data_IF_064010334628
#
_entry.id   IF_064010334628
#
_cell.length_a   1.000
_cell.length_b   1.000
_cell.length_c   1.000
_cell.angle_alpha   90.00
_cell.angle_beta   90.00
_cell.angle_gamma   90.00
#
_symmetry.space_group_name_H-M   'P 1'
#
loop_
_entity.id
_entity.type
_entity.pdbx_description
1 polymer ?
#
# COMPACT_ATOMS: atom_id res chain seq x y z
N UNK A 1 4.77 -7.20 47.88
CA UNK A 1 4.62 -7.30 46.20
C UNK A 1 5.34 -6.96 45.16
N UNK A 2 5.06 -8.38 44.63
CA UNK A 2 6.50 -7.92 43.28
C UNK A 2 5.66 -6.85 42.19
N UNK A 3 6.34 -6.51 42.35
CA UNK A 3 6.61 -4.92 40.45
C UNK A 3 5.46 -5.91 39.44
N UNK A 4 5.60 -7.00 39.30
CA UNK A 4 4.63 -7.67 37.86
C UNK A 4 2.95 -7.65 38.85
N UNK A 5 2.55 -7.94 39.54
CA UNK A 5 1.65 -8.04 40.04
C UNK A 5 0.66 -7.02 40.30
N UNK A 6 1.45 -5.97 39.70
CA UNK A 6 1.27 -4.60 39.70
C UNK A 6 0.14 -3.92 38.68
N UNK A 7 1.13 -5.07 37.29
CA UNK A 7 0.51 -4.85 36.00
C UNK A 7 -1.02 -5.92 35.09
N UNK A 8 -1.67 -5.48 34.68
CA UNK A 8 -2.78 -6.23 34.21
C UNK A 8 -2.47 -7.73 33.21
N UNK A 9 -1.01 -7.28 32.55
CA UNK A 9 -0.53 -8.08 31.35
C UNK A 9 0.87 -8.69 32.20
N UNK A 10 1.45 -9.87 31.67
CA UNK A 10 3.20 -10.21 32.15
C UNK A 10 3.60 -8.87 31.61
N UNK A 11 4.99 -8.35 32.30
CA UNK A 11 5.91 -7.90 31.99
C UNK A 11 6.90 -8.30 31.07
N UNK A 12 6.61 -9.71 31.22
CA UNK A 12 8.21 -10.50 30.49
C UNK A 12 7.30 -10.96 29.15
N UNK A 13 6.27 -10.11 28.84
CA UNK A 13 5.09 -10.64 27.37
C UNK A 13 6.48 -10.07 26.43
N UNK A 14 6.71 -11.06 25.28
CA UNK A 14 7.03 -10.23 23.41
C UNK A 14 6.36 -8.84 23.23
N UNK A 15 7.30 -7.70 23.59
CA UNK A 15 6.59 -6.43 23.00
C UNK A 15 7.41 -6.24 21.67
N UNK A 16 6.53 -5.70 20.81
CA UNK A 16 7.30 -5.04 19.67
C UNK A 16 8.05 -3.65 20.19
N UNK A 17 9.11 -3.28 20.50
CA UNK A 17 9.62 -2.15 20.74
C UNK A 17 9.84 -0.87 19.51
N UNK A 18 9.44 -1.32 18.03
CA UNK A 18 9.24 -0.32 17.28
C UNK A 18 8.39 -0.46 16.51
N UNK A 19 7.04 -0.27 16.25
CA UNK A 19 6.42 -1.11 14.99
C UNK A 19 6.81 -0.29 13.65
N UNK A 20 7.55 -1.31 12.47
CA UNK A 20 7.48 -1.33 11.36
C UNK A 20 6.52 -1.06 10.19
N UNK A 21 5.87 -0.02 9.70
CA UNK A 21 4.94 0.03 8.80
C UNK A 21 4.71 -1.15 7.39
N UNK A 22 5.95 -1.70 7.20
CA UNK A 22 5.80 -2.68 6.25
C UNK A 22 6.84 -4.01 6.74
N UNK A 23 6.59 -4.38 8.18
CA UNK A 23 6.98 -5.81 8.90
C UNK A 23 5.41 -6.34 9.04
N UNK A 24 5.21 -7.23 8.47
CA UNK A 24 4.19 -8.11 8.63
C UNK A 24 4.28 -9.90 8.93
N UNK A 25 3.64 -10.08 9.74
CA UNK A 25 3.89 -11.64 10.15
C UNK A 25 2.95 -11.51 11.30
N UNK A 26 2.18 -13.19 11.27
CA UNK A 26 0.71 -13.53 11.82
C UNK A 26 0.98 -12.90 13.43
N UNK A 27 1.78 -13.05 14.02
CA UNK A 27 2.12 -13.17 15.41
C UNK A 27 1.97 -12.01 15.86
N UNK A 28 2.93 -10.76 14.96
CA UNK A 28 3.02 -9.25 15.59
C UNK A 28 1.70 -8.64 15.30
N UNK A 29 1.37 -9.08 13.97
CA UNK A 29 -0.05 -8.25 13.96
C UNK A 29 -0.92 -8.89 14.91
N UNK A 30 -1.37 -10.36 15.39
CA UNK A 30 -2.03 -10.32 16.73
C UNK A 30 -1.76 -9.61 17.84
N UNK A 31 -0.03 -9.47 18.21
CA UNK A 31 0.20 -8.77 19.67
C UNK A 31 -0.11 -7.28 18.95
N UNK A 32 0.11 -6.51 18.08
CA UNK A 32 -0.13 -5.05 17.87
C UNK A 32 -1.45 -4.92 17.56
N UNK A 33 -2.57 -5.57 17.56
CA UNK A 33 -3.86 -5.42 17.40
C UNK A 33 -4.51 -5.43 18.47
N UNK A 34 -4.07 -6.79 19.34
CA UNK A 34 -4.80 -6.75 20.98
C UNK A 34 -3.88 -5.72 21.94
N UNK A 35 -2.28 -5.21 21.96
CA UNK A 35 -2.28 -4.37 22.19
C UNK A 35 -2.57 -2.77 22.52
N UNK A 36 -2.87 -2.78 20.97
CA UNK A 36 -3.26 -1.26 20.59
C UNK A 36 -4.24 -0.68 21.51
N UNK A 37 -3.68 0.77 22.18
CA UNK A 37 -4.36 1.67 22.68
C UNK A 37 -4.98 3.41 21.94
N UNK A 38 -6.61 3.03 22.23
CA UNK A 38 -7.14 3.69 21.62
C UNK A 38 -7.12 4.97 22.45
N UNK A 39 -7.05 6.06 21.86
CA UNK A 39 -7.21 7.43 22.44
C UNK A 39 -8.14 7.90 21.84
N UNK A 40 -9.14 9.22 22.20
CA UNK A 40 -10.10 9.55 21.44
C UNK A 40 -9.67 10.09 19.79
N UNK A 41 -8.61 10.99 20.03
CA UNK A 41 -7.86 11.90 18.67
C UNK A 41 -7.64 10.41 17.82
N UNK A 42 -7.33 9.06 18.10
CA UNK A 42 -6.97 7.91 17.74
C UNK A 42 -8.67 7.32 17.15
N UNK A 43 -9.40 7.23 17.95
CA UNK A 43 -10.63 6.69 17.22
C UNK A 43 -11.53 7.85 16.44
N UNK A 44 -11.47 9.12 16.82
CA UNK A 44 -11.97 10.30 15.79
C UNK A 44 -10.87 10.14 14.21
N UNK A 45 -9.88 9.74 14.34
CA UNK A 45 -8.67 9.53 13.44
C UNK A 45 -9.18 8.61 12.65
N UNK A 46 -9.18 7.43 12.99
CA UNK A 46 -9.69 6.22 12.14
C UNK A 46 -11.11 6.33 11.45
N UNK A 47 -12.00 6.73 12.28
CA UNK A 47 -13.20 6.96 11.77
C UNK A 47 -13.50 7.90 10.88
N UNK A 48 -12.97 9.21 10.83
CA UNK A 48 -12.43 10.51 9.72
C UNK A 48 -12.16 9.40 8.35
N UNK A 49 -11.22 8.95 8.45
CA UNK A 49 -9.98 8.00 7.24
C UNK A 49 -11.45 7.43 7.23
N UNK A 50 -11.57 6.39 7.41
CA UNK A 50 -12.69 5.24 6.62
C UNK A 50 -13.88 5.84 6.49
N UNK A 51 -14.75 6.36 7.13
CA UNK A 51 -15.95 7.52 6.48
C UNK A 51 -15.71 8.18 5.25
N UNK A 52 -14.24 8.87 5.25
CA UNK A 52 -14.32 9.49 4.06
C UNK A 52 -14.14 8.65 2.78
N UNK A 53 -13.35 7.86 3.14
CA UNK A 53 -12.95 6.60 1.99
C UNK A 53 -14.40 5.79 1.59
N UNK A 54 -15.29 5.40 2.27
CA UNK A 54 -16.44 4.54 2.05
C UNK A 54 -17.27 5.93 1.28
N UNK A 55 -17.67 6.92 2.08
CA UNK A 55 -18.67 8.26 1.25
C UNK A 55 -18.23 8.11 -0.02
N UNK A 56 -17.22 8.25 0.04
CA UNK A 56 -16.25 8.42 -1.41
C UNK A 56 -16.62 9.68 -2.65
N UNK A 57 -17.31 10.79 -1.79
CA UNK A 57 -18.08 11.90 -2.39
C UNK A 57 -16.77 12.89 -3.51
N UNK A 58 -17.46 13.20 -4.24
CA UNK A 58 -16.96 13.63 -5.64
C UNK A 58 -15.80 14.70 -5.35
N UNK A 59 -15.94 15.41 -4.13
CA UNK A 59 -15.23 17.08 -3.86
C UNK A 59 -14.17 16.02 -2.66
N UNK A 60 -14.35 14.89 -2.14
CA UNK A 60 -13.86 14.85 -1.16
C UNK A 60 -12.43 14.54 -1.71
N UNK A 61 -11.03 15.24 -0.99
CA UNK A 61 -9.63 15.03 -1.47
C UNK A 61 -9.32 13.93 -1.29
N UNK A 62 -8.53 12.91 -2.00
CA UNK A 62 -8.14 11.60 -1.91
C UNK A 62 -6.88 11.49 -1.17
N UNK A 63 -6.33 12.68 -0.73
CA UNK A 63 -5.08 12.76 -0.18
C UNK A 63 -5.59 13.38 1.75
N UNK A 64 -4.61 12.03 2.33
CA UNK A 64 -5.38 12.70 3.77
C UNK A 64 -3.48 12.96 4.23
N UNK A 65 -3.55 13.84 4.99
CA UNK A 65 -2.16 14.10 5.78
C UNK A 65 -2.09 13.47 7.61
N UNK A 66 -1.24 13.06 7.75
CA UNK A 66 -1.43 12.30 9.06
C UNK A 66 -0.12 13.15 10.12
N UNK A 67 -0.32 13.76 10.86
CA UNK A 67 0.74 14.82 11.20
C UNK A 67 1.10 14.45 12.65
N UNK A 68 2.32 15.10 13.29
CA UNK A 68 2.14 14.46 14.75
C UNK A 68 3.47 14.50 15.34
N UNK A 69 4.08 14.65 16.06
CA UNK A 69 5.50 15.15 16.57
C UNK A 69 6.60 12.98 16.79
N UNK A 70 7.80 13.29 16.23
CA UNK A 70 8.39 12.20 16.32
C UNK A 70 7.81 11.14 17.67
N UNK A 71 7.71 10.00 17.66
CA UNK A 71 7.81 9.24 18.37
C UNK A 71 6.38 9.02 19.35
N UNK A 72 5.11 10.07 18.07
CA UNK A 72 3.72 10.02 19.08
C UNK A 72 3.22 8.85 18.25
N UNK A 73 3.78 7.53 17.52
CA UNK A 73 2.65 6.70 17.23
C UNK A 73 2.19 6.46 15.96
N UNK A 74 2.31 7.34 14.85
CA UNK A 74 2.25 7.84 13.56
C UNK A 74 1.84 6.07 12.49
N UNK A 75 2.95 5.78 12.93
CA UNK A 75 3.60 4.48 12.20
C UNK A 75 2.92 3.22 12.10
N UNK A 76 2.58 3.63 13.79
CA UNK A 76 1.94 2.30 14.18
C UNK A 76 0.58 2.76 13.75
N UNK A 77 -0.54 3.83 13.91
CA UNK A 77 -1.70 4.27 13.65
C UNK A 77 -1.85 4.19 11.67
N UNK A 78 -0.73 4.65 10.82
CA UNK A 78 -0.64 3.75 9.90
C UNK A 78 -0.63 2.36 9.79
N UNK A 79 -0.09 1.39 10.70
CA UNK A 79 -0.73 0.11 10.33
C UNK A 79 -1.53 -0.55 11.17
N UNK A 80 -2.06 0.18 12.25
CA UNK A 80 -3.96 -0.12 12.64
C UNK A 80 -4.76 0.37 11.40
N UNK A 81 -4.81 1.19 10.57
CA UNK A 81 -5.41 1.77 9.69
C UNK A 81 -5.43 0.31 8.41
N UNK A 82 -4.12 0.22 8.03
CA UNK A 82 -4.31 -0.80 7.07
C UNK A 82 -4.96 -1.84 7.74
N UNK A 83 -4.27 -2.68 9.06
CA UNK A 83 -5.14 -3.96 9.97
C UNK A 83 -6.85 -3.83 9.80
N UNK A 84 -7.45 -2.75 9.96
CA UNK A 84 -9.06 -2.38 9.56
C UNK A 84 -9.18 -2.76 8.08
N UNK A 85 -8.56 -2.51 7.40
CA UNK A 85 -8.78 -2.79 5.93
C UNK A 85 -8.40 -3.48 5.49
N UNK A 86 -7.44 -4.41 5.63
CA UNK A 86 -7.11 -5.67 5.13
C UNK A 86 -7.95 -7.40 5.40
N UNK A 87 -8.44 -7.66 4.58
CA UNK A 87 -9.35 -8.89 4.91
C UNK A 87 -8.59 -9.72 6.08
N UNK A 88 -7.20 -10.50 6.36
CA UNK A 88 -6.48 -10.98 7.20
C UNK A 88 -6.92 -10.76 8.10
N UNK A 89 -7.18 -9.64 8.87
CA UNK A 89 -6.92 -8.76 9.90
C UNK A 89 -7.68 -7.91 10.25
N UNK A 90 -8.93 -7.57 9.60
CA UNK A 90 -9.78 -6.72 9.24
C UNK A 90 -11.53 -7.38 10.35
N UNK A 91 -11.30 -8.09 10.64
CA UNK A 91 -12.44 -8.61 11.79
C UNK A 91 -11.88 -8.46 13.30
N UNK A 92 -10.52 -8.70 13.47
CA UNK A 92 -9.63 -8.70 14.87
C UNK A 92 -9.54 -7.43 15.12
N UNK A 93 -9.36 -6.53 13.98
CA UNK A 93 -9.13 -4.88 14.29
C UNK A 93 -9.99 -4.02 14.73
N UNK A 94 -11.59 -4.28 13.73
CA UNK A 94 -12.71 -3.66 13.68
C UNK A 94 -13.25 -4.18 15.34
N UNK A 95 -13.30 -5.48 15.38
CA UNK A 95 -13.99 -5.66 17.06
C UNK A 95 -13.11 -4.89 17.69
N UNK A 96 -11.74 -4.93 18.14
CA UNK A 96 -11.53 -4.46 19.06
C UNK A 96 -11.53 -3.01 18.99
N UNK A 97 -11.44 -2.47 18.21
CA UNK A 97 -12.03 -1.21 17.95
C UNK A 97 -13.65 -0.48 18.45
N UNK A 98 -14.22 -1.38 17.93
CA UNK A 98 -15.56 -1.18 17.89
C UNK A 98 -15.84 -1.43 19.86
N UNK A 99 -15.00 -2.02 20.72
CA UNK A 99 -15.05 -2.96 21.73
C UNK A 99 -14.54 -1.48 23.00
N UNK A 100 -13.57 -1.18 22.02
CA UNK A 100 -12.85 0.38 23.00
C UNK A 100 -13.64 1.34 22.84
N UNK A 101 -14.93 1.68 21.91
CA UNK A 101 -15.93 2.06 21.76
C UNK A 101 -17.20 2.15 22.33
N UNK A 102 -17.50 1.11 22.30
CA UNK A 102 -18.39 0.74 23.57
C UNK A 102 -18.08 0.69 24.97
N UNK A 103 -16.55 0.66 25.18
CA UNK A 103 -16.10 0.88 26.63
C UNK A 103 -16.64 2.13 27.28
N UNK A 104 -16.49 3.15 26.12
CA UNK A 104 -16.59 4.76 26.76
C UNK A 104 -17.62 5.04 27.36
N UNK A 105 -17.89 5.66 28.65
CA UNK A 105 -19.26 5.86 29.45
C UNK A 105 -19.71 7.00 28.18
N UNK A 106 -21.09 7.39 27.99
CA UNK A 106 -21.67 8.27 26.94
C UNK A 106 -21.65 9.31 28.33
N UNK A 107 -22.02 9.49 29.44
CA UNK A 107 -22.23 10.40 30.55
C UNK A 107 -20.25 11.10 31.19
N UNK A 108 -19.67 10.28 30.42
CA UNK A 108 -18.26 10.85 31.28
C UNK A 108 -17.67 12.07 29.45
N UNK A 109 -17.72 13.33 30.30
CA UNK A 109 -17.45 14.18 29.56
C UNK A 109 -15.92 14.21 29.47
N UNK A 110 -15.19 13.67 30.00
CA UNK A 110 -13.46 13.11 29.76
C UNK A 110 -13.25 12.73 28.08
N UNK A 111 -13.97 12.55 27.74
CA UNK A 111 -14.34 11.35 26.10
C UNK A 111 -15.27 12.25 25.25
N UNK A 112 -14.66 12.90 24.34
CA UNK A 112 -14.96 13.18 23.02
C UNK A 112 -14.80 12.34 21.92
N UNK A 113 -16.06 12.00 21.52
CA UNK A 113 -15.96 11.09 19.98
C UNK A 113 -16.75 12.27 18.93
N UNK A 114 -16.49 12.45 17.81
CA UNK A 114 -16.96 13.19 16.63
C UNK A 114 -18.14 12.07 16.03
N UNK A 115 -18.65 10.90 16.60
CA UNK A 115 -19.45 10.05 15.62
C UNK A 115 -19.79 9.12 16.41
N UNK A 116 -21.19 8.54 16.52
CA UNK A 116 -21.31 7.25 17.47
C UNK A 116 -21.39 5.89 17.31
N UNK A 117 -21.09 4.87 17.93
CA UNK A 117 -20.65 3.47 17.91
C UNK A 117 -21.88 3.37 16.82
N UNK A 118 -22.83 3.64 15.92
CA UNK A 118 -23.66 3.19 15.19
C UNK A 118 -23.21 3.34 13.66
N UNK A 119 -22.72 4.96 13.26
CA UNK A 119 -21.70 5.37 12.59
C UNK A 119 -20.93 4.07 12.38
N UNK A 120 -19.74 4.02 13.34
CA UNK A 120 -18.59 2.50 13.01
C UNK A 120 -18.70 1.64 12.72
N UNK A 121 -20.05 0.88 13.18
CA UNK A 121 -20.77 -0.17 13.16
C UNK A 121 -21.16 -0.55 11.76
N UNK A 122 -21.95 1.09 11.02
CA UNK A 122 -22.15 1.30 9.31
C UNK A 122 -20.59 0.99 8.61
N UNK A 123 -19.99 1.47 9.08
CA UNK A 123 -18.30 1.74 8.48
C UNK A 123 -17.81 0.53 8.00
N UNK A 124 -17.62 -0.59 9.67
CA UNK A 124 -17.15 -1.61 9.58
C UNK A 124 -18.30 -2.53 8.66
N UNK A 125 -19.39 -2.71 8.78
CA UNK A 125 -20.89 -3.59 7.72
C UNK A 125 -20.35 -3.51 6.39
N UNK A 126 -19.65 -1.69 6.18
CA UNK A 126 -19.66 -1.61 4.76
C UNK A 126 -17.84 -2.18 4.34
N UNK A 127 -17.00 -2.30 5.37
CA UNK A 127 -15.71 -2.74 5.08
C UNK A 127 -15.66 -4.34 4.66
N UNK A 128 -16.54 -5.01 5.53
CA UNK A 128 -16.98 -6.52 5.33
C UNK A 128 -17.17 -6.90 3.71
N UNK A 129 -18.04 -5.82 2.77
CA UNK A 129 -18.58 -6.32 0.96
C UNK A 129 -17.05 -5.50 0.35
N UNK A 130 -16.75 -4.32 1.11
CA UNK A 130 -16.18 -3.33 -0.55
C UNK A 130 -14.85 -4.11 -0.17
N UNK A 131 -14.05 -4.12 -1.49
CA UNK A 131 -12.94 -4.92 -2.29
C UNK A 131 -12.04 -3.49 -1.88
N UNK A 132 -10.82 -4.06 -1.29
CA UNK A 132 -10.13 -2.53 -1.02
C UNK A 132 -8.42 -3.56 -1.09
N UNK A 133 -7.72 -3.00 -1.66
CA UNK A 133 -6.39 -3.38 -1.69
C UNK A 133 -5.33 -2.13 -0.93
N UNK A 134 -4.38 -3.01 -0.27
CA UNK A 134 -3.81 -1.25 0.06
C UNK A 134 -2.09 -1.52 -0.45
N UNK A 135 -1.42 -0.48 -0.80
CA UNK A 135 0.24 -0.78 -0.99
C UNK A 135 0.59 0.63 0.24
N UNK A 136 1.53 -0.31 0.96
CA UNK A 136 2.00 -0.02 2.85
C UNK A 136 3.42 0.08 2.24
N UNK A 137 4.31 1.03 2.64
CA UNK A 137 5.95 1.63 2.41
C UNK A 137 5.93 2.30 3.23
N UNK A 138 7.42 2.40 2.98
CA UNK A 138 8.38 3.36 3.87
C UNK A 138 8.95 4.48 2.84
N UNK A 139 8.62 5.42 2.28
CA UNK A 139 9.94 6.67 1.44
C UNK A 139 10.92 6.10 1.45
N UNK A 140 11.59 6.03 2.83
CA UNK A 140 12.87 6.19 2.93
C UNK A 140 13.42 4.73 2.17
N UNK A 141 13.02 3.64 2.44
CA UNK A 141 13.92 2.44 1.97
C UNK A 141 13.40 2.08 0.42
N UNK A 142 12.10 2.87 0.13
CA UNK A 142 11.38 2.14 -0.95
C UNK A 142 12.17 2.99 -2.32
N UNK A 143 13.10 4.49 -1.89
CA UNK A 143 13.62 5.02 -3.10
C UNK A 143 14.89 4.66 -3.43
N UNK A 144 15.48 4.63 -4.59
CA UNK A 144 16.60 4.36 -5.11
C UNK A 144 16.89 6.00 -5.30
N UNK A 145 18.30 6.43 -4.79
CA UNK A 145 18.79 7.60 -5.22
C UNK A 145 19.08 7.68 -6.77
N UNK A 146 19.42 7.09 -6.99
CA UNK A 146 20.01 6.68 -8.71
C UNK A 146 18.41 7.51 -9.58
N UNK A 147 17.62 7.58 -8.90
CA UNK A 147 16.57 8.24 -9.59
C UNK A 147 16.05 9.74 -9.35
N UNK A 148 15.57 10.30 -11.07
CA UNK A 148 15.56 12.10 -10.76
C UNK A 148 14.69 12.22 -9.15
N UNK A 149 15.30 13.14 -8.58
CA UNK A 149 14.30 13.45 -7.39
C UNK A 149 13.22 13.92 -7.73
N UNK A 150 12.81 14.56 -8.72
CA UNK A 150 11.63 15.10 -8.83
C UNK A 150 10.47 14.12 -9.64
N UNK A 151 10.75 12.92 -9.77
CA UNK A 151 10.24 11.83 -10.15
C UNK A 151 9.92 10.87 -8.72
N UNK A 152 10.70 11.11 -7.47
CA UNK A 152 11.21 10.26 -6.78
C UNK A 152 9.69 9.76 -6.35
N UNK A 153 8.53 10.56 -5.63
CA UNK A 153 7.36 9.74 -5.25
C UNK A 153 6.69 8.99 -6.36
N UNK A 154 6.57 9.72 -7.33
CA UNK A 154 6.22 8.75 -8.83
C UNK A 154 6.75 7.73 -9.16
N UNK A 155 8.42 7.58 -8.43
CA UNK A 155 8.84 5.95 -9.15
C UNK A 155 8.46 4.93 -7.98
N UNK A 156 8.18 5.32 -6.52
CA UNK A 156 8.13 5.09 -5.23
C UNK A 156 6.73 4.20 -5.42
N UNK A 157 5.52 4.74 -6.09
CA UNK A 157 4.26 4.79 -6.07
C UNK A 157 4.39 4.07 -7.00
N UNK A 158 4.45 3.86 -8.08
CA UNK A 158 4.44 2.83 -9.61
C UNK A 158 5.07 1.82 -9.21
N UNK A 159 6.52 1.36 -8.65
CA UNK A 159 7.31 0.25 -8.33
C UNK A 159 5.82 0.10 -6.87
N UNK A 160 5.45 0.47 -6.18
CA UNK A 160 4.64 -0.64 -4.36
C UNK A 160 3.76 -0.55 -5.48
N UNK A 161 2.71 -0.18 -6.37
CA UNK A 161 2.23 -0.44 -7.19
C UNK A 161 2.11 -2.08 -7.95
N UNK A 162 3.25 -1.84 -9.01
CA UNK A 162 4.23 -3.09 -9.73
C UNK A 162 3.83 -4.20 -8.62
N UNK A 163 4.68 -4.34 -7.48
CA UNK A 163 4.54 -4.88 -6.51
C UNK A 163 3.29 -5.33 -6.11
N UNK A 164 2.24 -4.78 -5.72
CA UNK A 164 0.95 -5.20 -5.43
C UNK A 164 0.24 -6.36 -6.37
N UNK A 165 0.85 -5.72 -8.12
CA UNK A 165 -0.22 -6.56 -9.03
C UNK A 165 0.81 -7.82 -8.90
N UNK A 166 1.49 -7.98 -8.36
CA UNK A 166 2.83 -9.11 -8.41
C UNK A 166 3.81 -9.08 -9.80
N UNK A 167 4.06 -8.03 -10.02
CA UNK A 167 4.93 -7.75 -11.22
C UNK A 167 6.59 -7.20 -9.96
N UNK A 168 7.45 -7.22 -10.85
CA UNK A 168 8.89 -6.59 -10.43
C UNK A 168 8.78 -4.83 -10.11
N UNK A 169 9.15 -5.06 -9.07
CA UNK A 169 8.61 -3.69 -8.33
C UNK A 169 10.42 -3.03 -8.09
N UNK A 170 11.77 -3.81 -8.74
CA UNK A 170 12.45 -2.71 -8.73
C UNK A 170 13.07 -2.33 -9.82
N UNK A 171 12.29 -3.67 -10.78
CA UNK A 171 12.52 -2.43 -12.79
C UNK A 171 11.30 -1.94 -13.37
N UNK A 172 11.16 -1.07 -13.48
CA UNK A 172 9.63 -0.79 -13.99
C UNK A 172 9.52 -1.01 -14.85
N UNK A 173 10.65 -1.07 -16.20
CA UNK A 173 11.05 -0.90 -17.29
C UNK A 173 10.22 -2.72 -17.37
N UNK A 174 11.31 -3.79 -16.82
CA UNK A 174 10.93 -4.80 -17.27
C UNK A 174 9.13 -5.17 -16.70
N UNK A 175 8.62 -4.77 -15.38
CA UNK A 175 7.06 -4.49 -15.33
C UNK A 175 6.25 -4.29 -16.84
N UNK A 176 6.67 -2.98 -17.57
CA UNK A 176 5.48 -2.44 -18.11
C UNK A 176 6.02 -2.80 -19.74
N UNK A 177 7.29 -3.41 -19.50
CA UNK A 177 7.32 -3.60 -21.46
C UNK A 177 7.17 -5.65 -21.21
N UNK A 178 7.66 -6.30 -20.52
CA UNK A 178 7.52 -7.58 -20.65
C UNK A 178 6.27 -8.01 -19.98
N UNK A 179 6.12 -8.09 -18.10
CA UNK A 179 5.49 -8.44 -16.94
C UNK A 179 3.56 -7.85 -17.77
N UNK A 180 3.48 -6.52 -18.03
CA UNK A 180 2.07 -6.43 -18.73
C UNK A 180 1.63 -6.78 -19.47
N UNK A 181 2.61 -6.68 -20.52
CA UNK A 181 1.56 -7.32 -21.87
C UNK A 181 1.43 -9.11 -21.37
N UNK A 182 2.38 -9.53 -20.68
CA UNK A 182 2.10 -11.03 -20.22
C UNK A 182 0.90 -11.48 -19.45
N UNK A 183 0.05 -10.39 -18.48
CA UNK A 183 -0.89 -10.14 -18.02
C UNK A 183 -1.91 -9.75 -18.69
N UNK A 184 -1.82 -8.88 -19.60
CA UNK A 184 -3.34 -8.67 -20.58
C UNK A 184 -3.24 -9.48 -21.70
N UNK A 185 -2.29 -10.34 -21.46
CA UNK A 185 -2.69 -11.47 -22.52
C UNK A 185 -3.23 -13.19 -21.78
N UNK A 186 -2.91 -12.59 -20.39
CA UNK A 186 -4.03 -14.08 -19.59
C UNK A 186 -2.78 -14.35 -19.35
N UNK A 187 -1.44 -14.98 -19.49
CA UNK A 187 -0.44 -15.86 -19.34
C UNK A 187 0.68 -15.43 -18.47
N UNK A 188 0.50 -14.46 -17.76
CA UNK A 188 1.91 -14.30 -16.97
C UNK A 188 2.12 -14.84 -15.48
N UNK A 189 0.79 -15.88 -15.47
CA UNK A 189 0.84 -16.84 -14.01
C UNK A 189 1.43 -18.08 -14.75
N UNK A 190 1.36 -18.44 -15.91
CA UNK A 190 2.03 -19.51 -16.89
C UNK A 190 3.72 -19.02 -17.23
N UNK A 191 3.85 -17.91 -17.50
CA UNK A 191 4.85 -17.69 -17.53
C UNK A 191 5.88 -17.99 -16.51
N UNK A 192 5.43 -17.39 -15.16
CA UNK A 192 6.09 -17.52 -13.87
C UNK A 192 6.41 -18.98 -13.28
N UNK A 193 5.20 -19.72 -13.51
CA UNK A 193 5.46 -21.18 -13.47
C UNK A 193 6.06 -21.79 -14.54
N UNK A 194 6.39 -21.51 -15.43
CA UNK A 194 7.26 -22.16 -16.50
C UNK A 194 8.77 -21.57 -16.33
N UNK A 195 9.14 -20.26 -15.69
CA UNK A 195 10.70 -19.88 -15.54
C UNK A 195 10.81 -20.93 -14.06
N UNK A 196 9.94 -20.97 -13.15
CA UNK A 196 10.20 -22.29 -11.86
C UNK A 196 10.65 -23.16 -12.55
N UNK A 197 10.04 -24.01 -13.43
CA UNK A 197 10.06 -25.82 -14.21
C UNK A 197 11.50 -25.38 -14.70
N UNK A 198 12.10 -24.45 -14.75
CA UNK A 198 13.31 -24.24 -15.39
C UNK A 198 14.28 -24.17 -14.37
N UNK A 199 13.60 -23.85 -13.12
CA UNK A 199 14.71 -23.50 -11.80
C UNK A 199 14.92 -22.33 -11.49
N UNK A 200 14.44 -21.21 -11.96
CA UNK A 200 14.35 -19.69 -11.86
C UNK A 200 13.72 -19.18 -10.85
N UNK A 201 13.53 -18.29 -10.06
CA UNK A 201 11.97 -17.36 -9.56
C UNK A 201 11.83 -16.32 -9.94
N UNK A 202 11.01 -16.44 -10.17
CA UNK A 202 10.37 -14.54 -11.20
C UNK A 202 9.99 -13.77 -9.88
N UNK A 203 9.89 -14.08 -8.81
CA UNK A 203 9.58 -13.08 -7.36
C UNK A 203 11.10 -13.02 -6.53
N UNK A 204 11.69 -13.62 -6.81
CA UNK A 204 13.53 -13.13 -6.58
C UNK A 204 13.67 -11.99 -6.86
N UNK A 205 13.55 -10.94 -6.40
CA UNK A 205 14.68 -9.33 -6.24
C UNK A 205 15.81 -9.70 -7.50
N UNK A 206 16.62 -10.68 -7.12
CA UNK A 206 17.87 -10.87 -7.18
C UNK A 206 18.01 -11.35 -8.57
N UNK A 207 17.01 -11.98 -9.10
CA UNK A 207 16.50 -12.46 -10.61
C UNK A 207 16.41 -11.67 -11.83
N UNK A 208 15.62 -10.07 -11.30
CA UNK A 208 15.26 -9.83 -11.74
C UNK A 208 16.84 -8.31 -12.14
N UNK A 209 17.81 -7.92 -11.18
CA UNK A 209 18.71 -7.26 -10.96
C UNK A 209 20.16 -7.74 -12.37
N UNK A 210 19.71 -9.84 -11.92
CA UNK A 210 20.81 -10.16 -13.19
C UNK A 210 20.02 -10.53 -15.04
N UNK A 211 18.86 -10.14 -14.63
CA UNK A 211 18.13 -10.65 -16.25
C UNK A 211 18.88 -9.79 -17.24
N UNK A 212 19.50 -8.98 -16.83
CA UNK A 212 19.33 -7.53 -17.80
C UNK A 212 21.31 -8.15 -18.64
N UNK A 213 21.94 -8.62 -17.82
CA UNK A 213 23.82 -9.12 -18.36
C UNK A 213 23.39 -10.57 -18.96
N UNK A 214 22.31 -11.57 -18.50
CA UNK A 214 22.88 -12.91 -18.92
C UNK A 214 21.50 -13.34 -18.97
N UNK A 215 20.40 -13.20 -18.86
CA UNK A 215 19.59 -14.30 -18.81
C UNK A 215 18.04 -13.79 -19.79
N UNK A 216 17.98 -12.46 -20.18
CA UNK A 216 16.96 -12.11 -20.94
C UNK A 216 16.51 -12.76 -22.02
N UNK A 217 17.64 -13.27 -23.13
CA UNK A 217 17.23 -13.82 -23.56
C UNK A 217 16.18 -15.42 -23.48
N UNK A 218 16.87 -16.08 -22.13
CA UNK A 218 15.94 -17.06 -22.45
C UNK A 218 14.82 -16.26 -21.65
N UNK A 219 14.36 -15.41 -20.55
CA UNK A 219 13.14 -15.48 -20.30
C UNK A 219 12.18 -14.68 -21.44
N UNK A 220 13.00 -14.20 -23.02
CA UNK A 220 12.21 -13.52 -23.83
C UNK A 220 12.22 -14.52 -24.08
N UNK A 221 12.63 -15.65 -24.50
CA UNK A 221 12.15 -17.21 -25.22
C UNK A 221 10.95 -17.83 -24.84
N UNK A 222 11.06 -17.78 -23.59
CA UNK A 222 9.65 -18.57 -22.82
C UNK A 222 8.77 -17.45 -22.65
N UNK A 223 8.67 -16.23 -22.93
CA UNK A 223 7.81 -14.82 -22.88
C UNK A 223 7.17 -15.45 -24.75
N UNK A 224 7.81 -15.81 -25.91
CA UNK A 224 7.33 -15.92 -27.34
C UNK A 224 6.34 -17.22 -26.73
N UNK A 225 7.30 -18.10 -26.54
CA UNK A 225 6.76 -19.48 -26.72
C UNK A 225 4.94 -19.75 -25.87
N UNK A 226 4.96 -18.83 -24.78
CA UNK A 226 3.54 -18.25 -24.33
C UNK A 226 2.67 -17.26 -25.15
N UNK A 227 3.17 -16.39 -26.04
CA UNK A 227 2.55 -15.41 -26.31
C UNK A 227 3.27 -15.06 -27.59
N UNK A 228 3.15 -15.65 -28.83
CA UNK A 228 3.65 -15.56 -30.08
C UNK A 228 3.98 -14.35 -30.49
N UNK A 229 2.51 -13.50 -30.18
CA UNK A 229 2.38 -12.22 -30.82
C UNK A 229 2.98 -11.69 -30.37
N UNK A 230 3.69 -11.58 -29.22
CA UNK A 230 4.40 -10.69 -28.27
C UNK A 230 5.95 -10.05 -29.60
N UNK A 231 5.94 -8.92 -29.44
CA UNK A 231 7.83 -8.32 -30.54
C UNK A 231 8.64 -8.99 -29.46
N UNK A 232 9.25 -9.63 -29.28
CA UNK A 232 10.25 -10.07 -28.05
C UNK A 232 11.56 -8.98 -28.04
N UNK A 233 11.76 -8.57 -29.81
CA UNK A 233 12.86 -8.00 -30.05
C UNK A 233 12.62 -6.42 -29.11
N UNK A 234 11.35 -5.55 -29.40
CA UNK A 234 11.40 -4.51 -29.40
C UNK A 234 11.39 -4.21 -28.00
N UNK A 235 10.92 -5.58 -26.97
CA UNK A 235 10.75 -5.48 -25.67
C UNK A 235 12.31 -5.64 -25.07
N UNK A 236 12.93 -6.39 -25.68
CA UNK A 236 14.92 -6.41 -25.75
C UNK A 236 14.90 -4.93 -25.69
N UNK A 237 14.36 -4.66 -26.63
CA UNK A 237 15.59 -2.92 -26.58
C UNK A 237 15.18 -2.32 -25.60
N UNK A 238 13.87 -2.25 -25.58
CA UNK A 238 13.15 -1.26 -24.14
C UNK A 238 13.87 -1.48 -23.10
N UNK A 239 14.30 -2.62 -22.52
CA UNK A 239 14.32 -3.24 -21.56
C UNK A 239 15.81 -2.65 -21.10
N UNK A 240 16.81 -3.41 -22.46
CA UNK A 240 18.09 -2.58 -22.62
C UNK A 240 18.67 -1.25 -22.43
N UNK A 241 17.43 -0.65 -23.19
CA UNK A 241 17.75 0.89 -22.74
C UNK A 241 16.96 1.60 -21.76
N UNK A 242 16.55 0.53 -21.11
CA UNK A 242 15.67 1.20 -20.27
C UNK A 242 14.59 2.28 -20.47
N UNK A 243 14.29 2.14 -21.60
CA UNK A 243 13.16 2.93 -22.40
C UNK A 243 11.79 3.12 -21.76
N UNK A 244 11.76 3.81 -20.80
CA UNK A 244 10.08 4.49 -20.13
C UNK A 244 10.02 5.41 -19.99
N UNK A 245 8.91 6.16 -20.65
CA UNK A 245 8.49 7.63 -20.16
C UNK A 245 7.48 7.34 -19.06
N UNK A 246 8.27 7.77 -17.65
CA UNK A 246 7.66 8.18 -16.63
C UNK A 246 6.76 9.39 -16.45
N UNK A 247 5.38 9.62 -16.55
CA UNK A 247 4.94 10.79 -16.13
C UNK A 247 3.69 10.54 -15.29
N UNK A 248 2.87 11.42 -14.60
CA UNK A 248 1.84 11.53 -13.72
C UNK A 248 0.96 10.74 -14.53
N UNK A 249 0.57 11.80 -15.66
CA UNK A 249 -0.53 11.29 -16.70
C UNK A 249 -0.76 9.74 -16.91
N UNK A 250 0.56 9.44 -17.02
CA UNK A 250 0.55 7.14 -17.71
C UNK A 250 0.44 7.03 -16.62
N UNK A 251 0.79 7.41 -14.93
CA UNK A 251 0.54 6.46 -14.12
C UNK A 251 -0.86 6.98 -13.71
N UNK A 252 -1.35 7.54 -13.62
CA UNK A 252 -3.34 7.83 -13.59
C UNK A 252 -3.87 7.28 -14.76
N UNK A 253 -3.33 7.18 -15.98
CA UNK A 253 -3.97 6.14 -17.20
C UNK A 253 -3.68 4.89 -16.38
N UNK A 254 -2.52 4.18 -16.10
CA UNK A 254 -2.66 2.97 -15.62
C UNK A 254 -3.52 2.31 -14.72
N UNK A 255 -3.48 3.05 -13.12
CA UNK A 255 -4.47 3.12 -12.88
C UNK A 255 -5.93 2.62 -12.75
N UNK A 256 -6.22 3.39 -13.97
CA UNK A 256 -7.86 4.05 -14.07
C UNK A 256 -7.84 2.57 -15.15
N UNK A 257 -7.05 2.46 -15.99
CA UNK A 257 -7.19 1.12 -16.57
C UNK A 257 -7.02 -0.08 -15.77
N UNK A 258 -5.97 -0.37 -14.63
CA UNK A 258 -6.71 -1.14 -13.65
C UNK A 258 -8.01 -1.57 -12.82
N UNK A 259 -8.40 -0.18 -12.45
CA UNK A 259 -9.91 -0.07 -12.05
C UNK A 259 -10.97 -0.47 -13.04
N UNK A 260 -10.86 -0.12 -14.47
CA UNK A 260 -11.63 -0.71 -15.31
C UNK A 260 -12.75 -1.38 -14.73
N UNK A 261 -12.14 -2.83 -14.71
CA UNK A 261 -12.95 -4.36 -14.68
C UNK A 261 -13.31 -4.48 -13.02
N UNK A 262 -12.67 -3.19 -11.87
CA UNK A 262 -13.31 -3.40 -10.74
C UNK A 262 -14.04 -2.85 -10.14
N UNK A 263 -15.35 -3.49 -9.42
CA UNK A 263 -16.27 -2.56 -9.15
C UNK A 263 -16.21 -1.51 -8.17
N UNK A 264 -17.55 -0.73 -8.68
CA UNK A 264 -17.65 0.74 -7.91
C UNK A 264 -17.33 0.89 -6.35
N UNK A 265 -17.27 -0.03 -5.70
CA UNK A 265 -16.79 -0.31 -4.34
C UNK A 265 -15.16 -0.92 -4.02
N UNK A 266 -14.89 -0.60 -5.15
CA UNK A 266 -13.32 -1.04 -5.09
C UNK A 266 -12.41 0.45 -4.54
N UNK A 267 -11.56 0.14 -3.82
CA UNK A 267 -10.94 1.28 -3.43
C UNK A 267 -9.16 0.73 -3.82
N UNK A 268 -8.24 1.43 -3.86
CA UNK A 268 -6.76 1.63 -4.01
C UNK A 268 -6.11 2.51 -3.12
N UNK A 269 -5.22 1.86 -1.83
CA UNK A 269 -5.24 2.65 -0.90
C UNK A 269 -3.56 2.81 -0.52
N UNK A 270 -2.87 3.76 -0.77
CA UNK A 270 -1.06 3.97 -0.55
C UNK A 270 -1.38 4.78 0.85
N UNK A 271 -0.79 3.58 1.61
CA UNK A 271 -0.29 4.12 3.04
C UNK A 271 1.15 4.37 3.20
N UNK A 272 1.81 5.66 2.74
CA UNK A 272 3.00 6.26 2.73
C UNK A 272 3.31 6.63 4.01
N UNK A 273 4.35 5.67 4.91
CA UNK A 273 5.90 6.39 6.08
C UNK A 273 6.47 7.02 5.67
N UNK A 274 6.91 8.10 6.82
CA UNK A 274 8.00 8.72 6.46
C UNK A 274 8.02 9.49 5.36
N UNK A 275 7.10 10.48 4.98
CA UNK A 275 6.72 11.40 4.05
C UNK A 275 7.80 12.59 4.34
N UNK A 276 7.21 13.25 5.57
CA UNK A 276 8.25 14.35 5.91
C UNK A 276 9.41 14.36 5.62
N UNK A 277 10.23 13.02 6.28
CA UNK A 277 11.22 12.90 6.06
C UNK A 277 12.23 13.20 5.14
N UNK A 278 10.91 12.31 3.65
CA UNK A 278 11.55 12.15 2.70
C UNK A 278 11.52 13.57 1.60
N UNK A 279 10.20 14.52 2.10
CA UNK A 279 10.73 15.35 1.67
C UNK A 279 11.72 16.39 1.75
N UNK A 280 12.13 16.51 3.43
CA UNK A 280 13.29 17.34 3.78
C UNK A 280 13.24 18.75 3.54
N UNK A 281 12.26 19.43 3.60
CA UNK A 281 11.76 20.79 2.82
C UNK A 281 12.71 20.98 1.52
N UNK A 282 12.67 20.21 0.84
CA UNK A 282 12.58 19.99 -0.73
C UNK A 282 11.11 20.58 -0.98
N UNK A 283 10.86 21.72 -1.95
CA UNK A 283 9.94 22.40 -2.11
C UNK A 283 9.03 21.65 -3.32
N UNK A 284 9.71 21.13 -4.00
CA UNK A 284 9.80 20.10 -5.43
C UNK A 284 9.19 19.22 -5.08
N UNK A 285 9.59 18.22 -4.12
CA UNK A 285 8.80 16.91 -3.73
C UNK A 285 7.46 17.37 -3.23
N UNK A 286 7.33 18.10 -2.81
CA UNK A 286 6.03 18.27 -1.68
C UNK A 286 5.25 18.75 -3.13
N UNK A 287 5.49 19.43 -4.21
CA UNK A 287 4.73 19.77 -5.27
C UNK A 287 4.14 18.81 -6.36
N UNK A 288 5.40 17.69 -6.61
CA UNK A 288 5.28 16.60 -6.79
C UNK A 288 4.07 15.70 -6.66
N UNK A 289 4.30 15.19 -5.29
CA UNK A 289 3.51 14.59 -4.26
C UNK A 289 1.74 15.31 -4.13
N UNK A 290 1.49 16.36 -4.61
CA UNK A 290 0.08 17.15 -4.63
C UNK A 290 -0.28 17.10 -6.24
N UNK A 291 0.64 17.07 -7.02
CA UNK A 291 0.70 16.75 -8.26
C UNK A 291 0.02 15.61 -8.96
N UNK A 292 0.63 14.63 -7.71
CA UNK A 292 0.04 13.09 -7.83
C UNK A 292 -1.12 12.72 -7.49
N UNK A 293 -1.33 13.19 -6.09
CA UNK A 293 -2.48 12.64 -5.66
C UNK A 293 -3.85 13.71 -6.31
N UNK A 294 -3.56 14.87 -7.03
CA UNK A 294 -4.48 15.46 -8.23
C UNK A 294 -4.71 14.66 -9.21
N UNK A 295 -4.04 14.35 -9.85
CA UNK A 295 -4.02 13.70 -10.75
C UNK A 295 -4.61 11.90 -10.62
N UNK A 296 -4.39 11.30 -9.73
CA UNK A 296 -4.96 10.16 -9.20
C UNK A 296 -6.47 10.26 -8.85
N UNK A 297 -6.69 11.42 -8.19
CA UNK A 297 -8.33 11.89 -7.63
C UNK A 297 -8.87 11.97 -9.23
N UNK A 298 -8.50 12.30 -9.95
CA UNK A 298 -9.56 13.02 -10.98
C UNK A 298 -8.98 12.00 -12.41
N UNK A 299 -8.32 10.99 -12.32
CA UNK A 299 -8.22 9.82 -13.63
C UNK A 299 -8.63 8.81 -13.05
N UNK A 300 -8.70 8.72 -11.59
CA UNK A 300 -9.63 7.28 -10.87
C UNK A 300 -10.90 7.77 -10.52
N UNK A 301 -11.67 9.03 -10.52
CA UNK A 301 -12.88 8.93 -10.05
C UNK A 301 -12.78 8.65 -8.51
N UNK A 302 -11.61 8.76 -7.62
CA UNK A 302 -11.84 9.16 -6.02
C UNK A 302 -11.68 7.63 -5.42
N UNK A 303 -11.00 6.53 -6.94
CA UNK A 303 -11.28 5.35 -5.89
C UNK A 303 -9.90 5.30 -5.50
N UNK A 304 -8.91 5.56 -5.98
CA UNK A 304 -7.33 5.84 -5.17
C UNK A 304 -7.52 7.01 -4.24
N UNK A 305 -6.32 6.80 -3.07
CA UNK A 305 -6.47 6.99 -1.83
C UNK A 305 -4.71 7.39 -1.59
N UNK A 306 -4.45 8.34 -0.87
CA UNK A 306 -2.80 8.33 -0.63
C UNK A 306 -2.76 8.87 0.68
#
# INVERSE_FOLDING_TARGET
MKLKELYNKPIDRAVNPAVSATKFDPETERIEIQEYVFTDEIMNGLFRILDAIKNNQPYDHVGIWIDGYYGSGKSHFLKYLDYCITPSTREDALSRLLEAIKAIDPLDDKHYLSFDYEQMVSIANWLERATIDTCIFNLETSYDNSTDKKKAFLHVFWNEFNGKRGFNKFNITLAQNLEKPLEEKGVFEAFKQRIAEEGGDWNDPGMAADLIDNELDWVLDIAKELAPTLSVDSIRERIIKRDMIMSIDRFGLELASYLKDKGDDYRLIFLADEVSQFINKERDRYLNLQEIITKLSEACQNRVWV
#
